data_IF_257601268329
#
_entry.id   IF_257601268329
#
_cell.length_a   1.000
_cell.length_b   1.000
_cell.length_c   1.000
_cell.angle_alpha   90.00
_cell.angle_beta   90.00
_cell.angle_gamma   90.00
#
_symmetry.space_group_name_H-M   'P 1'
#
loop_
_entity.id
_entity.type
_entity.pdbx_description
1 polymer ?
#
# COMPACT_ATOMS: atom_id res chain seq x y z
N UNK A 1 81.69 7.13 -1.56
CA UNK A 1 82.17 5.41 -1.28
C UNK A 1 80.38 5.31 -1.21
N UNK A 2 80.12 4.30 -1.98
CA UNK A 2 79.07 3.22 -1.89
C UNK A 2 77.45 4.03 -2.14
N UNK A 3 77.18 3.56 -3.48
CA UNK A 3 75.46 3.49 -3.00
C UNK A 3 75.62 1.63 -3.02
N UNK A 4 74.08 1.64 -2.62
CA UNK A 4 73.62 -0.56 -2.41
C UNK A 4 72.46 0.17 -1.69
N UNK A 5 71.29 -0.55 -1.75
CA UNK A 5 70.13 -0.09 -2.09
C UNK A 5 68.75 -1.00 -1.51
N UNK A 6 67.77 -0.86 -2.01
CA UNK A 6 66.40 -1.33 -1.77
C UNK A 6 66.14 -2.00 -0.57
N UNK A 7 64.30 -1.46 -0.04
CA UNK A 7 63.39 -2.51 -0.09
C UNK A 7 62.18 -2.05 -0.42
N UNK A 8 61.52 -2.29 -0.80
CA UNK A 8 59.45 -1.75 -1.25
C UNK A 8 59.39 -2.75 0.14
N UNK A 9 58.39 -2.46 0.64
CA UNK A 9 57.67 -3.09 1.50
C UNK A 9 56.87 -4.36 1.21
N UNK A 10 56.88 -5.22 1.34
CA UNK A 10 56.25 -6.65 0.67
C UNK A 10 54.62 -6.60 0.95
N UNK A 11 54.24 -6.85 0.82
CA UNK A 11 52.53 -7.24 0.63
C UNK A 11 52.58 -8.46 1.54
N UNK A 12 52.17 -8.85 2.52
CA UNK A 12 51.86 -9.86 3.17
C UNK A 12 51.32 -10.84 2.45
N UNK A 13 51.05 -11.92 1.72
CA UNK A 13 50.14 -12.46 1.22
C UNK A 13 48.91 -12.84 2.41
N UNK A 14 47.79 -12.34 1.85
CA UNK A 14 46.64 -12.74 2.60
C UNK A 14 46.87 -14.54 2.71
N UNK A 15 46.53 -14.91 3.91
CA UNK A 15 46.65 -16.33 4.43
C UNK A 15 45.09 -16.62 3.65
N UNK A 16 45.25 -17.49 2.74
CA UNK A 16 44.63 -18.40 2.07
C UNK A 16 43.94 -19.47 3.27
N UNK A 17 42.81 -19.49 4.07
CA UNK A 17 42.01 -19.94 4.82
C UNK A 17 41.40 -21.58 4.29
N UNK A 18 42.25 -22.67 3.52
CA UNK A 18 41.89 -23.87 2.86
C UNK A 18 40.75 -24.22 3.90
N UNK A 19 39.78 -24.26 3.77
CA UNK A 19 38.74 -24.98 4.12
C UNK A 19 38.66 -26.48 3.86
N UNK A 20 37.66 -27.45 4.43
CA UNK A 20 37.85 -28.64 4.12
C UNK A 20 37.53 -29.35 2.56
N UNK A 21 38.87 -29.62 1.84
CA UNK A 21 38.74 -30.16 0.79
C UNK A 21 38.17 -29.97 -0.22
N UNK A 22 38.83 -28.53 -0.98
CA UNK A 22 38.65 -28.68 -2.52
C UNK A 22 37.74 -27.61 -2.93
N UNK A 23 37.16 -26.77 -1.86
CA UNK A 23 36.52 -25.48 -1.86
C UNK A 23 36.57 -24.05 -1.79
N UNK A 24 37.07 -23.03 -2.23
CA UNK A 24 37.30 -21.99 -2.45
C UNK A 24 36.03 -21.07 -2.17
N UNK A 25 35.79 -20.28 -0.62
CA UNK A 25 34.82 -19.44 -0.51
C UNK A 25 34.74 -18.22 -1.51
N UNK A 26 33.07 -18.01 -2.21
CA UNK A 26 33.13 -17.19 -3.20
C UNK A 26 32.92 -16.16 -1.97
N UNK A 27 33.72 -15.09 -2.30
CA UNK A 27 33.26 -13.80 -0.99
C UNK A 27 31.85 -13.12 -1.95
N UNK A 28 30.67 -13.28 -1.34
CA UNK A 28 29.96 -12.55 -1.80
C UNK A 28 29.84 -11.01 -1.25
N UNK A 29 29.05 -10.16 -2.19
CA UNK A 29 29.21 -8.83 -1.56
C UNK A 29 28.07 -9.14 -0.28
N UNK A 30 28.47 -8.38 0.71
CA UNK A 30 27.81 -8.33 2.03
C UNK A 30 26.49 -7.98 1.88
N UNK A 31 25.89 -8.82 2.60
CA UNK A 31 24.41 -8.37 2.09
C UNK A 31 24.01 -7.14 3.39
N UNK A 32 23.08 -6.32 2.10
CA UNK A 32 22.64 -4.95 2.58
C UNK A 32 21.37 -5.36 3.32
N UNK A 33 21.32 -6.52 3.88
CA UNK A 33 19.72 -6.78 4.83
C UNK A 33 20.25 -7.01 6.23
N UNK A 34 20.71 -6.88 7.58
CA UNK A 34 20.51 -7.70 9.08
C UNK A 34 20.14 -8.55 9.15
N UNK A 35 20.18 -9.59 9.42
CA UNK A 35 19.75 -10.93 9.37
C UNK A 35 18.73 -10.83 10.99
N UNK A 36 17.74 -10.85 11.51
CA UNK A 36 17.31 -10.90 12.30
C UNK A 36 16.95 -12.70 12.63
N UNK A 37 17.48 -12.92 13.51
CA UNK A 37 17.77 -15.02 14.01
C UNK A 37 16.68 -15.81 13.07
N UNK A 38 17.82 -16.26 12.33
CA UNK A 38 16.72 -17.33 11.85
C UNK A 38 16.45 -18.42 12.23
N UNK A 39 15.00 -18.88 12.32
CA UNK A 39 14.82 -20.16 12.94
C UNK A 39 14.57 -21.25 11.70
N UNK A 40 15.18 -22.31 12.22
CA UNK A 40 15.89 -23.74 11.63
C UNK A 40 14.55 -24.44 11.34
N UNK A 41 13.09 -24.08 11.87
CA UNK A 41 12.12 -24.78 11.22
C UNK A 41 10.99 -23.78 11.02
N UNK A 42 11.01 -23.02 10.65
CA UNK A 42 10.46 -21.69 10.15
C UNK A 42 9.77 -22.05 8.50
N UNK A 43 8.64 -21.23 8.25
CA UNK A 43 8.29 -21.31 6.48
C UNK A 43 9.48 -20.47 6.26
N UNK A 44 10.08 -19.59 6.71
CA UNK A 44 11.50 -18.46 6.33
C UNK A 44 12.71 -19.93 6.46
N UNK A 45 12.84 -21.20 6.36
CA UNK A 45 13.87 -22.22 5.96
C UNK A 45 14.00 -22.23 4.58
N UNK A 46 12.64 -21.97 3.58
CA UNK A 46 12.96 -21.73 2.22
C UNK A 46 13.67 -20.81 1.27
N UNK A 47 13.24 -21.28 -0.05
CA UNK A 47 14.24 -19.60 -1.19
C UNK A 47 13.26 -18.81 -0.56
N UNK A 48 13.70 -18.32 0.77
CA UNK A 48 13.40 -16.82 0.51
C UNK A 48 13.71 -16.16 -0.38
N UNK A 49 12.42 -15.44 -1.10
CA UNK A 49 12.45 -14.22 -2.41
C UNK A 49 13.14 -13.40 -1.62
N UNK A 50 14.40 -13.24 -2.07
CA UNK A 50 15.16 -11.92 -1.65
C UNK A 50 14.78 -10.46 -2.36
N UNK A 51 14.07 -11.00 -3.29
CA UNK A 51 13.21 -9.81 -4.49
C UNK A 51 12.16 -9.15 -3.42
N UNK A 52 11.30 -10.27 -2.91
CA UNK A 52 10.11 -9.63 -2.19
C UNK A 52 9.83 -8.90 -1.29
N UNK A 53 8.86 -7.62 -1.32
CA UNK A 53 8.78 -6.42 -0.35
C UNK A 53 7.70 -6.01 0.55
N UNK A 54 7.22 -7.61 0.81
CA UNK A 54 5.85 -7.49 1.48
C UNK A 54 6.28 -6.93 3.39
N UNK A 55 7.40 -6.98 3.26
CA UNK A 55 7.90 -6.48 4.36
C UNK A 55 8.67 -4.98 4.94
N UNK A 56 8.70 -4.34 3.61
CA UNK A 56 10.02 -3.09 3.73
C UNK A 56 9.21 -2.38 2.15
N UNK A 57 8.12 -1.85 2.20
CA UNK A 57 7.16 -1.81 1.38
C UNK A 57 6.59 0.28 1.91
N UNK A 58 6.56 1.44 1.02
CA UNK A 58 6.16 2.19 0.80
C UNK A 58 4.90 2.99 0.50
N UNK A 59 4.15 3.16 0.70
CA UNK A 59 2.69 3.67 0.61
C UNK A 59 3.08 5.27 0.43
N UNK A 60 2.16 5.53 -1.03
CA UNK A 60 2.13 6.96 -1.87
C UNK A 60 0.86 6.89 -1.61
N UNK A 61 -0.03 7.69 -0.88
CA UNK A 61 -1.21 7.79 -0.69
C UNK A 61 -2.32 9.33 -1.15
N UNK A 62 -2.83 8.93 -2.40
CA UNK A 62 -3.19 9.59 -3.23
C UNK A 62 -4.84 9.81 -3.23
N UNK A 63 -5.11 9.91 -2.01
CA UNK A 63 -6.50 10.36 -2.18
C UNK A 63 -6.84 12.01 -2.14
N UNK A 64 -6.12 12.45 -2.05
CA UNK A 64 -5.46 14.00 -2.60
C UNK A 64 -5.34 13.98 -4.22
N UNK A 65 -5.21 13.28 -5.17
CA UNK A 65 -4.93 13.51 -6.29
C UNK A 65 -5.85 12.12 -7.31
N UNK A 66 -5.63 10.94 -6.58
CA UNK A 66 -6.76 9.77 -7.73
C UNK A 66 -8.47 10.17 -6.33
N UNK A 67 -8.59 10.45 -5.36
CA UNK A 67 -9.33 10.54 -4.61
C UNK A 67 -9.87 11.35 -5.36
N UNK A 68 -9.62 12.54 -5.64
CA UNK A 68 -10.60 13.85 -6.63
C UNK A 68 -11.26 13.36 -7.40
N UNK A 69 -11.13 12.78 -8.28
CA UNK A 69 -11.93 12.04 -9.25
C UNK A 69 -12.90 11.16 -8.78
N UNK A 70 -13.05 11.47 -7.91
CA UNK A 70 -14.23 9.82 -7.04
C UNK A 70 -15.06 11.67 -7.42
N UNK A 71 -16.62 10.71 -7.66
CA UNK A 71 -17.56 11.12 -7.79
C UNK A 71 -18.18 12.19 -7.32
N UNK A 72 -18.04 12.34 -6.20
CA UNK A 72 -18.51 13.48 -4.85
C UNK A 72 -17.26 14.14 -4.20
N UNK A 73 -16.41 13.88 -4.90
CA UNK A 73 -14.84 15.05 -4.58
C UNK A 73 -15.29 16.15 -4.28
N UNK A 74 -15.15 16.87 -3.33
CA UNK A 74 -15.01 18.33 -3.80
C UNK A 74 -14.33 18.73 -2.53
N UNK A 75 -12.88 18.76 -2.40
CA UNK A 75 -12.36 19.23 -1.35
C UNK A 75 -11.73 20.85 -1.28
N UNK A 76 -11.60 21.47 -0.80
CA UNK A 76 -11.43 22.67 -0.13
C UNK A 76 -9.95 22.96 0.38
N UNK A 77 -9.35 23.82 0.31
CA UNK A 77 -8.03 24.15 0.89
C UNK A 77 -8.04 23.67 2.55
N UNK A 78 -9.03 23.60 2.71
CA UNK A 78 -8.50 23.51 4.48
C UNK A 78 -8.81 21.91 4.43
N UNK A 79 -9.88 21.35 4.12
CA UNK A 79 -9.92 19.69 4.08
C UNK A 79 -8.69 19.04 3.48
N UNK A 80 -8.23 19.64 2.11
CA UNK A 80 -7.31 18.78 1.62
C UNK A 80 -5.65 19.39 2.46
N UNK A 81 -5.53 20.56 3.82
CA UNK A 81 -4.62 20.32 4.57
C UNK A 81 -5.00 19.40 5.83
N UNK A 82 -6.17 19.33 6.35
CA UNK A 82 -6.77 18.46 6.91
C UNK A 82 -6.11 17.06 7.05
N UNK A 83 -6.95 16.69 5.54
CA UNK A 83 -6.63 15.14 5.34
C UNK A 83 -4.92 14.59 5.18
N UNK A 84 -3.67 15.81 4.59
CA UNK A 84 -2.74 15.81 4.38
C UNK A 84 -1.97 15.54 5.90
N UNK A 85 -2.48 16.20 6.84
CA UNK A 85 -2.08 16.25 8.06
C UNK A 85 -2.43 14.93 9.01
N UNK A 86 -3.51 14.51 8.54
CA UNK A 86 -3.63 12.81 9.19
C UNK A 86 -3.07 11.61 8.44
N UNK A 87 -3.04 11.92 7.21
CA UNK A 87 -1.96 11.03 6.39
C UNK A 87 -0.15 11.17 7.05
N UNK A 88 -0.03 12.56 6.81
CA UNK A 88 1.11 12.41 7.93
C UNK A 88 1.51 11.54 9.41
N UNK A 89 0.22 11.97 10.10
CA UNK A 89 0.19 11.11 11.03
C UNK A 89 0.15 10.21 10.87
N UNK A 90 -0.63 9.48 10.92
CA UNK A 90 -0.24 7.76 10.60
C UNK A 90 0.66 7.61 9.84
N UNK A 91 1.64 8.09 9.06
CA UNK A 91 2.58 7.46 9.06
C UNK A 91 3.03 6.81 7.46
N UNK A 92 2.32 7.92 6.58
CA UNK A 92 2.84 7.26 5.20
C UNK A 92 4.11 7.79 4.70
N UNK A 93 4.35 7.85 3.56
CA UNK A 93 5.92 7.42 3.42
C UNK A 93 5.82 8.77 2.30
N UNK A 94 4.55 9.21 1.28
CA UNK A 94 4.34 9.72 0.40
C UNK A 94 2.64 9.95 0.45
N UNK A 95 2.25 11.31 0.25
CA UNK A 95 1.03 12.05 -0.44
C UNK A 95 1.33 12.38 -1.48
N UNK A 96 0.32 12.01 -2.68
CA UNK A 96 0.25 12.93 -3.76
C UNK A 96 -0.74 13.56 -4.27
N UNK A 97 -0.61 14.69 -4.72
CA UNK A 97 -1.26 15.97 -4.80
C UNK A 97 -1.76 16.05 -6.40
N UNK A 98 -2.95 16.53 -6.74
CA UNK A 98 -3.60 16.86 -7.90
C UNK A 98 -2.59 17.65 -8.47
N UNK A 99 -2.13 17.44 -10.02
CA UNK A 99 -1.42 18.66 -10.95
C UNK A 99 -1.30 20.12 -10.66
N UNK A 100 -0.45 20.57 -10.27
CA UNK A 100 -0.87 22.44 -10.18
C UNK A 100 -0.97 23.11 -11.38
N UNK A 101 -0.27 21.87 -12.69
CA UNK A 101 -1.49 22.37 -13.61
C UNK A 101 -2.86 22.38 -13.87
N UNK A 102 -4.00 21.62 -12.81
CA UNK A 102 -5.12 21.50 -13.30
C UNK A 102 -5.77 22.81 -13.30
N UNK A 103 -5.93 23.53 -12.29
CA UNK A 103 -6.05 24.64 -11.88
C UNK A 103 -5.54 25.65 -11.26
N UNK A 104 -5.88 27.14 -11.27
CA UNK A 104 -4.87 28.00 -10.33
C UNK A 104 -5.18 27.90 -8.98
N UNK A 105 -6.29 26.77 -8.35
CA UNK A 105 -6.65 26.35 -6.75
C UNK A 105 -5.76 25.52 -6.67
N UNK A 106 -5.48 24.03 -7.57
CA UNK A 106 -4.72 23.27 -7.52
C UNK A 106 -3.36 23.65 -7.46
N UNK A 107 -3.00 24.82 -7.92
CA UNK A 107 -1.18 25.21 -7.56
C UNK A 107 -1.12 26.23 -6.80
N UNK A 108 -2.29 26.65 -5.44
CA UNK A 108 -2.39 27.06 -4.64
C UNK A 108 -2.25 26.01 -3.24
N UNK A 109 -2.85 25.08 -3.57
CA UNK A 109 -3.39 23.82 -2.27
C UNK A 109 -2.11 23.29 -2.37
N UNK A 110 -1.32 22.87 -4.00
CA UNK A 110 -0.11 22.43 -3.46
C UNK A 110 1.27 22.91 -2.58
N UNK A 111 1.16 24.25 -3.23
CA UNK A 111 2.26 24.95 -2.17
C UNK A 111 1.79 24.92 -1.26
N UNK A 112 0.23 25.39 -0.88
CA UNK A 112 0.40 25.46 0.70
C UNK A 112 0.71 24.30 1.27
N UNK A 113 0.33 22.55 1.05
CA UNK A 113 0.84 21.44 1.85
C UNK A 113 1.98 21.58 1.76
N UNK A 114 3.01 21.48 0.65
CA UNK A 114 4.67 21.66 0.83
C UNK A 114 5.31 22.66 2.03
N UNK A 115 4.24 23.82 2.06
CA UNK A 115 4.37 24.83 3.15
C UNK A 115 4.45 24.58 4.65
N UNK A 116 3.69 23.23 4.90
CA UNK A 116 3.43 22.84 6.26
C UNK A 116 4.13 22.22 6.98
N UNK A 117 5.53 21.58 6.43
CA UNK A 117 7.02 20.98 7.07
C UNK A 117 6.19 19.25 7.55
N UNK A 118 5.13 18.65 6.53
CA UNK A 118 5.27 17.63 7.01
C UNK A 118 6.40 16.42 7.03
N UNK A 119 6.14 15.59 7.44
CA UNK A 119 7.29 14.52 7.49
C UNK A 119 7.33 13.33 6.20
N UNK A 120 6.21 13.04 5.46
CA UNK A 120 5.96 12.37 4.47
C UNK A 120 6.13 13.31 3.49
N UNK A 121 6.45 12.63 2.28
CA UNK A 121 7.34 13.58 1.01
C UNK A 121 6.00 13.74 -0.12
N UNK A 122 6.06 14.47 0.09
CA UNK A 122 4.63 15.35 -1.53
C UNK A 122 5.07 15.24 -2.23
N UNK A 123 4.42 14.68 -3.60
CA UNK A 123 4.66 14.42 -4.68
C UNK A 123 3.13 14.99 -5.28
N UNK A 124 3.89 15.14 -6.91
CA UNK A 124 2.48 15.54 -7.88
C UNK A 124 2.25 14.92 -9.00
N UNK A 125 1.53 14.62 -9.80
CA UNK A 125 1.36 13.95 -11.10
C UNK A 125 1.41 15.20 -11.86
N UNK A 126 1.75 15.05 -12.89
CA UNK A 126 1.82 15.45 -14.18
C UNK A 126 2.06 14.84 -15.52
N UNK A 127 1.83 16.03 -16.78
CA UNK A 127 1.43 14.99 -17.67
C UNK A 127 3.15 15.51 -18.40
N UNK A 128 3.92 14.53 -19.02
CA UNK A 128 5.22 14.92 -19.47
C UNK A 128 5.43 16.18 -20.67
N UNK A 129 5.10 17.11 -20.05
CA UNK A 129 5.41 18.49 -21.01
C UNK A 129 6.17 19.24 -19.99
N UNK A 130 7.27 20.04 -20.60
CA UNK A 130 8.19 20.81 -19.98
C UNK A 130 7.35 22.27 -18.95
N UNK A 131 6.70 22.81 -19.34
CA UNK A 131 5.90 23.96 -18.83
C UNK A 131 5.33 23.21 -17.40
N UNK A 132 4.39 22.12 -17.58
CA UNK A 132 4.19 21.36 -16.50
C UNK A 132 5.01 20.81 -15.54
N UNK A 133 6.24 20.81 -15.70
CA UNK A 133 7.54 20.40 -14.86
C UNK A 133 8.04 20.99 -14.44
N UNK A 134 7.78 22.84 -15.43
CA UNK A 134 8.35 24.21 -14.43
C UNK A 134 7.88 24.40 -13.27
N UNK A 135 6.32 24.23 -13.33
CA UNK A 135 5.03 24.93 -12.24
C UNK A 135 5.46 23.55 -11.56
N UNK A 136 5.36 22.72 -11.35
CA UNK A 136 5.49 21.41 -10.14
C UNK A 136 6.55 21.84 -9.53
N UNK A 137 7.61 21.91 -10.05
CA UNK A 137 9.26 22.09 -9.59
C UNK A 137 8.84 23.96 -8.63
N UNK A 138 8.26 25.08 -8.90
CA UNK A 138 7.63 25.65 -7.88
C UNK A 138 7.13 25.67 -7.04
N UNK A 139 6.67 24.52 -7.32
CA UNK A 139 5.49 24.31 -5.66
C UNK A 139 6.09 23.99 -4.31
N UNK A 140 7.37 23.61 -4.75
CA UNK A 140 8.23 22.73 -3.73
C UNK A 140 7.61 21.59 -2.97
N UNK A 141 6.99 20.66 -4.51
CA UNK A 141 7.04 19.08 -4.00
C UNK A 141 8.13 18.86 -4.14
N UNK A 142 8.81 17.31 -3.19
CA UNK A 142 10.05 16.90 -3.52
C UNK A 142 10.45 15.83 -4.45
N UNK A 143 9.02 15.65 -5.10
CA UNK A 143 8.97 14.52 -6.35
C UNK A 143 8.17 14.91 -7.14
N UNK A 144 8.07 14.53 -8.53
CA UNK A 144 7.49 14.74 -9.88
C UNK A 144 6.84 13.36 -10.20
N UNK A 145 5.66 12.90 -10.97
CA UNK A 145 5.05 12.18 -11.05
C UNK A 145 4.85 12.19 -12.47
N UNK A 146 5.60 12.16 -13.74
CA UNK A 146 5.34 12.00 -15.05
C UNK A 146 4.51 10.52 -15.45
N UNK A 147 3.60 11.14 -16.18
CA UNK A 147 2.74 9.90 -16.94
C UNK A 147 2.93 10.43 -18.49
N UNK A 148 3.16 9.37 -19.55
CA UNK A 148 2.82 8.83 -20.92
C UNK A 148 1.97 8.11 -21.28
N UNK A 149 1.04 8.21 -22.18
CA UNK A 149 -0.02 7.14 -22.47
C UNK A 149 1.12 6.08 -23.41
N UNK A 150 0.90 5.06 -23.21
CA UNK A 150 2.17 4.05 -23.98
C UNK A 150 1.06 3.11 -24.91
N UNK A 151 0.06 2.80 -24.09
CA UNK A 151 -0.87 1.84 -24.94
C UNK A 151 -0.72 2.33 -26.64
N UNK A 152 -1.08 0.75 -27.45
CA UNK A 152 -0.81 0.90 -29.03
C UNK A 152 -2.25 2.01 -28.78
N UNK A 153 -3.61 1.20 -28.24
CA UNK A 153 -5.23 2.00 -28.66
C UNK A 153 -4.99 3.79 -28.38
N UNK A 154 -3.84 4.04 -27.01
CA UNK A 154 -3.85 5.81 -26.77
C UNK A 154 -2.97 6.02 -27.59
N UNK A 155 -2.38 5.35 -28.81
CA UNK A 155 -1.11 5.93 -29.74
C UNK A 155 -1.54 6.50 -31.09
N UNK A 156 -2.50 4.98 -31.09
CA UNK A 156 -3.72 5.55 -32.52
C UNK A 156 -4.27 6.78 -32.32
N UNK A 157 -4.91 6.83 -30.92
CA UNK A 157 -6.02 7.98 -30.87
C UNK A 157 -4.97 9.31 -30.10
N UNK A 158 -3.64 9.65 -29.80
CA UNK A 158 -3.11 10.45 -29.38
C UNK A 158 -2.16 10.79 -30.57
N UNK A 159 -2.54 11.37 -32.03
CA UNK A 159 -1.71 11.36 -32.89
C UNK A 159 -0.16 10.92 -33.12
N UNK A 160 -0.27 9.63 -33.14
CA UNK A 160 0.93 8.77 -33.84
C UNK A 160 2.14 9.07 -33.39
N UNK A 161 2.35 9.65 -32.64
CA UNK A 161 3.69 9.78 -32.12
C UNK A 161 5.16 8.50 -32.14
N UNK A 162 5.76 9.12 -32.78
CA UNK A 162 6.78 7.38 -32.88
C UNK A 162 7.64 7.41 -31.39
N UNK A 163 7.77 6.31 -31.04
CA UNK A 163 8.51 5.96 -29.79
C UNK A 163 9.83 6.77 -29.46
N UNK A 164 10.40 7.06 -30.38
CA UNK A 164 11.71 7.96 -30.21
C UNK A 164 11.50 9.43 -30.12
N UNK A 165 10.11 10.19 -30.41
CA UNK A 165 9.94 11.16 -29.89
C UNK A 165 9.18 10.96 -28.24
N UNK A 166 8.52 10.38 -28.34
CA UNK A 166 8.04 10.02 -26.64
C UNK A 166 9.56 9.67 -25.74
N UNK A 167 9.72 8.94 -26.14
CA UNK A 167 11.63 9.06 -25.70
C UNK A 167 12.61 10.25 -25.81
N UNK A 168 12.41 11.18 -26.20
CA UNK A 168 13.02 12.09 -26.46
C UNK A 168 12.51 13.08 -25.17
N UNK A 169 11.02 13.79 -25.48
CA UNK A 169 10.39 14.33 -24.73
C UNK A 169 10.58 13.91 -23.47
N UNK A 170 10.25 12.69 -23.00
CA UNK A 170 10.45 11.84 -21.52
C UNK A 170 11.96 12.33 -20.82
N UNK A 171 13.30 12.58 -21.55
CA UNK A 171 14.03 12.46 -21.52
C UNK A 171 14.46 13.97 -20.73
N UNK A 172 14.44 14.55 -21.73
CA UNK A 172 14.60 16.27 -21.52
C UNK A 172 13.67 16.83 -19.90
N UNK A 173 12.23 16.20 -19.79
CA UNK A 173 11.44 16.35 -18.70
C UNK A 173 12.08 15.90 -17.36
N UNK A 174 12.50 14.70 -17.61
CA UNK A 174 13.54 13.76 -16.38
C UNK A 174 14.89 15.04 -16.50
N UNK A 175 15.53 15.07 -17.01
CA UNK A 175 16.33 15.74 -16.98
C UNK A 175 16.39 16.80 -16.30
N UNK A 176 15.79 17.79 -16.75
CA UNK A 176 14.92 19.15 -15.89
C UNK A 176 14.49 19.13 -14.70
N UNK A 177 13.95 17.93 -14.40
CA UNK A 177 13.68 17.95 -13.01
C UNK A 177 14.99 17.09 -11.92
N UNK A 178 15.18 16.76 -12.30
CA UNK A 178 16.50 16.13 -11.59
C UNK A 178 17.64 17.34 -11.49
N UNK A 179 17.78 18.09 -12.61
CA UNK A 179 18.66 19.57 -12.23
C UNK A 179 18.36 20.09 -11.29
N UNK A 180 17.18 20.05 -10.98
CA UNK A 180 16.57 20.51 -9.41
C UNK A 180 16.23 20.03 -8.50
N UNK A 181 17.12 18.97 -8.24
CA UNK A 181 17.32 18.04 -7.27
C UNK A 181 15.94 17.09 -6.71
N UNK A 182 15.12 16.98 -7.08
CA UNK A 182 13.60 16.53 -7.14
C UNK A 182 13.44 15.19 -7.25
N UNK A 183 12.91 14.22 -6.99
CA UNK A 183 12.81 12.98 -6.89
C UNK A 183 11.78 12.98 -8.20
N UNK A 184 12.16 12.13 -9.19
CA UNK A 184 11.76 11.68 -10.43
C UNK A 184 10.77 10.05 -10.55
N UNK A 185 9.83 10.26 -10.98
CA UNK A 185 8.58 8.73 -11.37
C UNK A 185 8.31 8.99 -12.27
N UNK A 186 8.64 8.11 -13.54
CA UNK A 186 8.17 8.00 -14.65
C UNK A 186 7.26 6.90 -15.00
N UNK A 187 6.00 6.86 -15.43
CA UNK A 187 4.83 5.70 -15.43
C UNK A 187 4.67 5.83 -16.94
N UNK A 188 4.03 5.23 -17.05
CA UNK A 188 3.14 4.46 -18.60
C UNK A 188 1.98 4.09 -17.71
N UNK A 189 0.54 5.06 -18.66
CA UNK A 189 -0.59 5.02 -18.56
C UNK A 189 -1.63 3.43 -19.27
N UNK A 190 -2.06 2.61 -18.58
CA UNK A 190 -2.72 1.45 -19.16
C UNK A 190 -1.35 0.15 -19.49
N UNK A 191 -0.85 -0.07 -18.25
CA UNK A 191 0.41 -0.69 -19.00
C UNK A 191 0.08 -1.99 -18.87
N UNK A 192 -1.27 -3.22 -18.69
CA UNK A 192 -1.24 -4.36 -18.86
C UNK A 192 -2.33 -4.35 -19.76
N UNK A 193 -2.45 -3.22 -21.16
CA UNK A 193 -3.05 -3.47 -22.68
C UNK A 193 -2.07 -2.71 -23.39
N UNK A 194 -0.84 -2.21 -22.70
CA UNK A 194 0.28 -1.82 -23.58
C UNK A 194 1.32 -3.34 -24.14
N UNK A 195 1.67 -3.05 -25.52
CA UNK A 195 2.33 -3.59 -25.76
C UNK A 195 4.06 -3.99 -24.83
N UNK A 196 3.97 -5.26 -24.66
CA UNK A 196 5.00 -5.66 -23.59
C UNK A 196 6.44 -5.65 -24.19
N UNK A 197 6.59 -5.23 -25.56
CA UNK A 197 8.30 -4.80 -25.71
C UNK A 197 8.50 -3.52 -25.35
N UNK A 198 7.73 -2.70 -26.33
CA UNK A 198 7.44 -1.30 -26.41
C UNK A 198 7.21 -0.65 -24.54
N UNK A 199 6.92 -1.48 -23.70
CA UNK A 199 6.45 -0.94 -22.77
C UNK A 199 7.89 -1.23 -21.77
N UNK A 200 8.59 -2.31 -21.89
CA UNK A 200 9.60 -2.43 -21.38
C UNK A 200 11.15 -2.24 -21.88
N UNK A 201 10.38 -1.32 -23.27
CA UNK A 201 12.04 -0.57 -23.75
C UNK A 201 11.85 0.92 -23.05
N UNK A 202 10.85 1.48 -23.15
CA UNK A 202 10.65 2.61 -22.30
C UNK A 202 11.17 2.92 -21.59
N UNK A 203 10.94 1.25 -20.34
CA UNK A 203 11.24 1.51 -18.83
C UNK A 203 12.97 1.69 -19.07
N UNK A 204 13.47 0.57 -19.78
CA UNK A 204 14.89 0.17 -19.64
C UNK A 204 15.56 1.71 -19.79
N UNK A 205 14.79 2.51 -20.98
CA UNK A 205 15.49 3.54 -21.79
C UNK A 205 15.48 5.03 -20.33
N UNK A 206 14.27 4.68 -19.47
CA UNK A 206 14.55 6.04 -18.36
C UNK A 206 15.39 5.68 -17.49
N UNK A 207 15.49 4.10 -16.86
CA UNK A 207 16.44 3.95 -15.76
C UNK A 207 17.37 3.76 -16.43
N UNK A 208 18.25 3.83 -17.52
CA UNK A 208 19.52 4.27 -17.73
C UNK A 208 19.20 5.75 -18.17
N UNK A 209 18.98 6.80 -18.11
CA UNK A 209 18.91 8.37 -17.68
C UNK A 209 18.44 8.89 -16.57
N UNK A 210 18.06 7.56 -15.66
CA UNK A 210 18.46 7.70 -13.81
C UNK A 210 17.11 7.97 -13.14
N UNK A 211 16.10 7.69 -13.14
CA UNK A 211 14.86 8.26 -12.49
C UNK A 211 15.57 7.19 -11.12
N UNK A 212 14.32 8.20 -9.87
CA UNK A 212 13.89 7.52 -8.73
C UNK A 212 13.21 6.17 -8.60
N UNK A 213 12.30 6.26 -9.54
CA UNK A 213 10.85 5.15 -9.74
C UNK A 213 10.72 5.45 -10.83
N UNK A 214 9.81 4.61 -11.54
CA UNK A 214 9.20 3.31 -12.65
C UNK A 214 7.76 3.26 -12.03
N UNK A 215 6.19 3.50 -12.68
CA UNK A 215 5.39 3.30 -12.40
C UNK A 215 4.37 2.46 -13.35
N UNK A 216 3.84 1.41 -13.21
CA UNK A 216 3.16 0.76 -13.70
C UNK A 216 1.61 0.94 -12.99
N UNK A 217 0.84 1.03 -14.36
CA UNK A 217 -0.92 1.30 -13.82
C UNK A 217 -1.53 0.14 -14.88
N UNK A 218 -2.52 -0.20 -13.73
CA UNK A 218 -3.61 -1.04 -14.29
C UNK A 218 -4.77 0.05 -14.12
N UNK A 219 -5.33 1.07 -15.27
CA UNK A 219 -6.02 2.00 -15.35
C UNK A 219 -7.20 1.66 -15.09
N UNK A 220 -7.46 0.24 -16.13
CA UNK A 220 -8.74 -0.36 -16.19
C UNK A 220 -9.62 -1.24 -14.72
N UNK A 221 -8.73 -1.90 -14.45
CA UNK A 221 -8.99 -2.40 -13.12
C UNK A 221 -8.70 -4.25 -13.75
N UNK A 222 -8.09 -4.38 -14.96
CA UNK A 222 -8.53 -5.72 -15.77
C UNK A 222 -7.58 -6.30 -15.48
N UNK A 223 -6.33 -6.23 -15.14
CA UNK A 223 -5.12 -7.45 -14.41
C UNK A 223 -5.44 -8.28 -13.11
N UNK A 224 -5.10 -9.82 -13.53
CA UNK A 224 -5.39 -10.49 -12.28
C UNK A 224 -3.78 -10.42 -11.63
N UNK A 225 -3.79 -11.09 -10.80
CA UNK A 225 -3.05 -10.87 -9.59
C UNK A 225 -1.64 -11.75 -10.14
N UNK A 226 -1.62 -12.67 -11.00
CA UNK A 226 -0.74 -13.63 -11.40
C UNK A 226 -0.23 -13.18 -12.34
N UNK A 227 -0.50 -12.12 -13.37
CA UNK A 227 -0.48 -10.90 -14.56
C UNK A 227 0.86 -9.98 -13.80
N UNK A 228 -0.17 -9.32 -12.62
CA UNK A 228 0.68 -8.35 -12.31
C UNK A 228 2.31 -8.81 -11.55
N UNK A 229 2.43 -10.05 -11.16
CA UNK A 229 3.38 -10.38 -10.39
C UNK A 229 4.45 -11.29 -11.91
N UNK A 230 4.03 -11.34 -12.68
CA UNK A 230 4.75 -11.50 -13.79
C UNK A 230 5.23 -10.81 -14.38
N UNK A 231 4.44 -9.65 -14.49
CA UNK A 231 5.11 -8.18 -15.06
C UNK A 231 5.97 -7.44 -14.48
N UNK A 232 5.41 -7.39 -12.99
CA UNK A 232 6.62 -6.70 -12.23
C UNK A 232 7.92 -7.38 -12.54
N UNK A 233 7.99 -8.76 -12.38
CA UNK A 233 8.88 -9.76 -11.80
C UNK A 233 9.93 -9.76 -13.03
N UNK A 234 9.41 -9.17 -14.32
CA UNK A 234 10.08 -9.31 -15.39
C UNK A 234 10.98 -7.94 -15.17
N UNK A 235 9.82 -6.77 -14.92
CA UNK A 235 10.23 -5.02 -14.67
C UNK A 235 11.68 -5.24 -13.76
N UNK A 236 11.37 -6.22 -12.76
CA UNK A 236 12.51 -5.79 -11.79
C UNK A 236 13.73 -5.94 -12.12
N UNK A 237 13.55 -7.00 -13.39
CA UNK A 237 14.84 -7.52 -13.77
C UNK A 237 15.30 -6.51 -15.13
N UNK A 238 14.30 -5.44 -15.56
CA UNK A 238 14.77 -4.64 -16.44
C UNK A 238 15.52 -3.61 -16.23
N UNK A 239 15.01 -2.99 -14.58
CA UNK A 239 15.44 -1.69 -14.44
C UNK A 239 15.92 -1.84 -13.09
N UNK A 240 16.81 -1.03 -12.46
CA UNK A 240 17.41 -0.95 -11.20
C UNK A 240 17.05 0.36 -10.18
N UNK A 241 15.84 1.27 -11.07
CA UNK A 241 15.15 2.00 -9.62
C UNK A 241 14.18 1.48 -9.36
N UNK A 242 13.50 2.17 -7.78
CA UNK A 242 12.33 1.38 -7.24
C UNK A 242 11.07 1.52 -8.33
N UNK A 243 10.33 0.97 -7.87
CA UNK A 243 8.82 0.17 -8.95
C UNK A 243 8.01 0.88 -8.00
N UNK A 244 6.89 1.16 -8.70
CA UNK A 244 5.66 1.87 -7.95
C UNK A 244 4.44 0.87 -8.79
N UNK A 245 3.44 1.05 -8.51
CA UNK A 245 2.06 -0.06 -8.65
C UNK A 245 0.85 0.80 -8.38
N UNK A 246 -0.34 1.38 -9.15
CA UNK A 246 -1.16 1.58 -9.16
C UNK A 246 -2.43 0.83 -9.98
N UNK A 247 -3.23 0.72 -9.20
CA UNK A 247 -4.25 -0.60 -9.20
C UNK A 247 -5.74 -0.09 -9.10
N UNK A 248 -6.43 -0.20 -10.04
CA UNK A 248 -7.68 0.64 -10.21
C UNK A 248 -8.67 -1.29 -9.65
N UNK A 249 -9.69 -1.11 -9.08
CA UNK A 249 -10.39 -2.48 -8.34
C UNK A 249 -11.83 -2.82 -9.09
N UNK A 250 -12.13 -2.41 -10.27
CA UNK A 250 -13.23 -2.51 -11.19
C UNK A 250 -13.09 -4.02 -11.37
N UNK A 251 -12.55 -4.80 -11.14
CA UNK A 251 -12.57 -6.42 -10.85
C UNK A 251 -12.42 -7.20 -9.59
N UNK A 252 -12.42 -6.14 -8.39
CA UNK A 252 -12.58 -6.37 -6.65
C UNK A 252 -10.78 -7.22 -6.70
N UNK A 253 -9.55 -6.73 -7.65
CA UNK A 253 -8.23 -7.49 -7.47
C UNK A 253 -7.41 -6.39 -6.97
N UNK A 254 -7.48 -4.92 -6.54
CA UNK A 254 -6.71 -4.29 -6.03
C UNK A 254 -5.98 -4.99 -5.31
N UNK A 255 -6.35 -5.00 -3.90
CA UNK A 255 -5.64 -5.43 -2.73
C UNK A 255 -4.77 -6.64 -3.27
N UNK A 256 -5.10 -7.81 -4.10
CA UNK A 256 -4.47 -8.99 -3.98
C UNK A 256 -3.45 -8.54 -5.16
N UNK A 257 -3.66 -7.67 -6.53
CA UNK A 257 -2.45 -6.63 -7.34
C UNK A 257 -1.70 -6.42 -6.60
N UNK A 258 -1.96 -5.91 -5.38
CA UNK A 258 -0.65 -4.74 -4.65
C UNK A 258 0.09 -5.75 -4.33
N UNK A 259 -0.19 -6.87 -3.21
CA UNK A 259 -0.06 -7.99 -2.52
C UNK A 259 1.36 -8.48 -3.13
N UNK A 260 0.98 -9.37 -4.61
CA UNK A 260 1.65 -9.71 -5.55
C UNK A 260 2.33 -8.91 -6.22
N UNK A 261 2.28 -7.78 -6.57
CA UNK A 261 3.48 -6.81 -7.10
C UNK A 261 4.59 -6.64 -6.27
N UNK A 262 4.12 -6.24 -4.63
CA UNK A 262 5.61 -6.67 -3.55
C UNK A 262 6.34 -7.89 -3.59
N UNK A 263 5.35 -8.86 -3.63
CA UNK A 263 5.92 -10.31 -3.87
C UNK A 263 7.12 -10.39 -5.21
N UNK A 264 6.52 -9.57 -5.76
CA UNK A 264 7.36 -9.68 -7.24
C UNK A 264 9.05 -8.55 -7.11
N UNK A 265 8.76 -7.83 -6.14
CA UNK A 265 9.79 -6.76 -5.96
C UNK A 265 9.21 -4.89 -6.64
N UNK A 266 8.23 -4.33 -6.30
CA UNK A 266 7.70 -3.50 -6.42
C UNK A 266 7.71 -3.04 -4.91
N UNK A 267 8.13 -1.96 -4.78
CA UNK A 267 9.07 -1.28 -3.43
C UNK A 267 7.76 -0.08 -3.22
N UNK A 268 6.77 0.12 -3.80
CA UNK A 268 5.76 1.43 -3.52
C UNK A 268 4.53 1.12 -4.32
N UNK A 269 3.38 1.43 -3.28
CA UNK A 269 1.91 0.93 -3.59
C UNK A 269 1.40 2.49 -3.67
N UNK A 270 0.78 2.55 -4.52
CA UNK A 270 -0.61 3.87 -4.50
C UNK A 270 -1.68 3.12 -3.86
N UNK A 271 -2.03 3.72 -2.53
CA UNK A 271 -3.57 3.82 -2.16
C UNK A 271 -4.56 4.80 -2.01
N UNK A 272 -5.36 4.67 -1.66
CA UNK A 272 -6.42 5.78 -1.76
C UNK A 272 -7.40 5.53 -0.15
N UNK A 273 -7.65 6.73 0.54
CA UNK A 273 -8.56 6.39 2.01
C UNK A 273 -9.93 5.80 1.61
N UNK A 274 -10.37 4.72 1.96
CA UNK A 274 -11.26 3.86 1.62
C UNK A 274 -11.93 3.54 0.10
N UNK A 275 -10.14 3.52 -0.56
CA UNK A 275 -10.03 3.17 -1.74
C UNK A 275 -10.60 4.13 -3.26
N UNK A 276 -11.21 5.28 -2.17
CA UNK A 276 -11.64 6.13 -3.00
C UNK A 276 -10.83 6.58 -4.32
N UNK A 277 -11.59 6.73 -5.65
CA UNK A 277 -11.14 7.22 -7.29
C UNK A 277 -12.23 7.27 -8.04
N UNK A 278 -11.42 7.49 -9.52
CA UNK A 278 -12.00 7.08 -10.92
C UNK A 278 -13.11 5.57 -10.41
N UNK A 279 -14.26 5.98 -11.12
CA UNK A 279 -14.92 4.53 -10.77
C UNK A 279 -15.29 3.82 -9.66
N UNK A 280 -15.03 2.70 -9.34
CA UNK A 280 -14.94 2.26 -7.90
C UNK A 280 -13.77 2.11 -7.08
N UNK A 281 -12.85 3.03 -8.04
CA UNK A 281 -11.35 3.58 -7.28
C UNK A 281 -10.42 2.52 -7.46
N UNK A 282 -9.08 2.47 -6.12
CA UNK A 282 -7.74 1.89 -6.53
C UNK A 282 -8.12 1.20 -5.20
N UNK A 283 -6.86 0.38 -4.83
CA UNK A 283 -6.28 0.30 -3.69
C UNK A 283 -6.63 0.81 -2.22
N UNK A 284 -7.80 0.19 -1.66
CA UNK A 284 -7.80 0.88 0.37
C UNK A 284 -6.93 0.80 0.74
N UNK A 285 -6.35 2.03 1.55
CA UNK A 285 -5.44 2.16 2.39
C UNK A 285 -5.68 1.19 3.60
N UNK A 286 -6.77 1.02 4.30
CA UNK A 286 -7.18 0.21 5.00
C UNK A 286 -7.34 -1.16 4.74
N UNK A 287 -7.73 -1.55 2.92
CA UNK A 287 -7.66 -2.69 2.79
C UNK A 287 -6.02 -3.31 2.63
N UNK A 288 -5.34 -2.66 2.53
CA UNK A 288 -3.90 -2.93 2.19
C UNK A 288 -3.11 -3.08 3.57
N UNK A 289 -3.39 -2.13 4.50
CA UNK A 289 -2.86 -2.89 5.90
C UNK A 289 -3.32 -4.09 6.48
N UNK A 290 -4.90 -4.04 6.25
CA UNK A 290 -5.39 -5.56 6.80
C UNK A 290 -4.92 -6.82 5.95
N UNK A 291 -3.82 -6.96 4.63
CA UNK A 291 -3.45 -7.53 4.21
C UNK A 291 -1.86 -7.59 4.62
N UNK A 292 -2.10 -6.40 4.84
CA UNK A 292 -0.12 -6.32 5.33
C UNK A 292 0.57 -6.97 7.05
N UNK A 293 -0.64 -6.27 7.73
CA UNK A 293 -0.55 -6.96 9.26
C UNK A 293 -0.95 -8.01 9.52
N UNK A 294 -1.24 -8.90 8.10
CA UNK A 294 -1.75 -10.31 8.32
C UNK A 294 -0.20 -10.97 7.87
N UNK A 295 0.79 -10.54 6.78
CA UNK A 295 2.11 -10.86 5.99
C UNK A 295 2.81 -10.53 7.19
N UNK A 296 3.13 -9.27 7.68
CA UNK A 296 4.18 -9.11 8.93
C UNK A 296 3.82 -7.51 9.93
N UNK A 297 3.20 -8.18 10.53
CA UNK A 297 2.15 -7.63 11.77
C UNK A 297 3.30 -6.60 12.82
N UNK A 298 4.65 -7.26 12.72
CA UNK A 298 5.66 -6.59 13.59
C UNK A 298 6.27 -5.59 12.61
N UNK A 299 6.62 -5.47 11.93
CA UNK A 299 7.15 -4.43 10.58
C UNK A 299 5.83 -3.02 10.39
N UNK A 300 4.42 -3.54 9.80
CA UNK A 300 2.97 -2.87 9.95
C UNK A 300 3.33 -2.32 11.31
N UNK A 301 3.55 -2.22 12.22
CA UNK A 301 3.07 -1.50 13.75
C UNK A 301 4.15 -0.87 14.03
N UNK A 302 5.33 -1.37 13.36
CA UNK A 302 6.80 -0.58 13.86
C UNK A 302 6.43 1.07 12.87
N UNK A 303 5.63 1.03 11.43
CA UNK A 303 5.70 1.97 10.58
C UNK A 303 4.50 2.62 10.80
N UNK A 304 3.54 2.36 10.89
CA UNK A 304 1.98 3.38 10.68
C UNK A 304 1.63 3.06 12.19
N UNK A 305 0.66 3.75 12.42
CA UNK A 305 -0.23 4.30 13.97
C UNK A 305 -1.69 3.58 13.40
N UNK A 306 -1.79 2.08 13.13
CA UNK A 306 -3.10 1.60 12.69
C UNK A 306 -3.99 2.27 13.61
N UNK A 307 -3.82 2.68 14.71
CA UNK A 307 -5.50 2.62 15.77
C UNK A 307 -6.34 4.44 14.67
N UNK A 308 -5.14 5.26 14.12
CA UNK A 308 -5.97 6.13 13.35
C UNK A 308 -6.61 6.19 12.09
N UNK A 309 -7.01 4.87 11.66
CA UNK A 309 -7.66 4.47 10.51
C UNK A 309 -8.98 5.36 10.72
N UNK A 310 -9.78 4.79 11.59
CA UNK A 310 -11.09 5.09 11.41
C UNK A 310 -10.90 6.08 11.60
N UNK A 311 -10.63 7.17 12.12
CA UNK A 311 -10.95 8.80 12.21
C UNK A 311 -10.43 9.37 10.78
N UNK A 312 -9.29 8.70 10.23
CA UNK A 312 -8.96 9.26 8.72
C UNK A 312 -10.23 8.89 7.41
N UNK A 313 -10.91 7.73 7.92
CA UNK A 313 -11.77 7.22 7.03
C UNK A 313 -13.43 8.04 7.16
N UNK A 314 -13.54 8.20 8.83
CA UNK A 314 -14.77 9.26 8.87
C UNK A 314 -14.47 10.16 8.43
N UNK A 315 -13.23 10.88 8.57
CA UNK A 315 -12.69 12.40 7.87
C UNK A 315 -12.84 12.16 6.57
N UNK A 316 -12.51 11.29 5.78
CA UNK A 316 -12.60 11.56 4.15
C UNK A 316 -13.86 10.94 3.68
N UNK A 317 -14.65 10.01 4.45
CA UNK A 317 -16.20 9.64 4.20
C UNK A 317 -17.28 10.65 4.53
N UNK A 318 -16.76 11.80 5.60
CA UNK A 318 -17.97 12.73 5.55
C UNK A 318 -17.39 14.13 4.60
N UNK A 319 -16.34 14.14 4.30
CA UNK A 319 -15.93 14.86 2.97
C UNK A 319 -16.27 14.63 1.79
N UNK A 320 -16.49 13.42 1.32
CA UNK A 320 -17.21 12.84 0.64
C UNK A 320 -18.69 12.69 0.39
N UNK A 321 -19.33 12.83 1.42
CA UNK A 321 -20.60 12.52 1.76
C UNK A 321 -21.30 10.85 1.46
N UNK A 322 -20.21 10.35 2.07
CA UNK A 322 -20.08 8.68 1.92
C UNK A 322 -20.72 7.83 2.82
N UNK A 323 -21.30 6.78 3.31
CA UNK A 323 -20.96 5.78 4.52
C UNK A 323 -20.05 4.73 4.75
N UNK A 324 -19.20 4.32 5.87
CA UNK A 324 -18.48 3.58 5.74
C UNK A 324 -19.06 1.94 5.48
N UNK A 325 -18.65 1.32 4.21
CA UNK A 325 -19.93 0.09 3.96
C UNK A 325 -19.75 -0.83 5.51
N UNK A 326 -20.48 -1.37 5.63
CA UNK A 326 -21.09 -2.37 6.64
C UNK A 326 -19.65 -3.40 6.86
N UNK A 327 -19.40 -3.48 5.67
CA UNK A 327 -18.43 -4.73 5.10
C UNK A 327 -16.80 -4.94 5.41
N UNK A 328 -16.45 -2.97 5.21
CA UNK A 328 -15.47 -2.19 5.22
C UNK A 328 -13.94 -3.14 5.90
N UNK A 329 -13.02 -3.01 5.19
CA UNK A 329 -12.02 -3.65 5.55
C UNK A 329 -11.45 -2.59 6.85
N UNK A 330 -11.48 -3.90 8.46
CA UNK A 330 -11.08 -3.43 9.93
C UNK A 330 -12.32 -2.37 10.63
N UNK A 331 -12.40 -1.52 9.83
CA UNK A 331 -13.22 -0.42 10.44
C UNK A 331 -14.74 -0.69 9.87
N UNK A 332 -15.50 -1.33 8.93
CA UNK A 332 -17.05 -2.07 8.46
C UNK A 332 -17.55 -2.09 10.31
N UNK A 333 -18.65 -2.37 10.09
CA UNK A 333 -19.33 -2.44 11.42
C UNK A 333 -19.31 -4.17 11.68
N UNK A 334 -19.44 -4.74 10.47
CA UNK A 334 -19.21 -6.16 10.47
C UNK A 334 -17.71 -6.93 10.61
N UNK A 335 -16.64 -6.17 10.46
CA UNK A 335 -15.14 -6.80 10.33
C UNK A 335 -14.79 -7.51 11.51
N UNK A 336 -15.05 -6.65 12.69
CA UNK A 336 -15.20 -7.93 13.89
C UNK A 336 -16.15 -8.13 14.75
N UNK A 337 -17.03 -8.86 14.07
CA UNK A 337 -18.42 -9.20 14.63
C UNK A 337 -18.35 -10.68 14.05
N UNK A 338 -18.70 -11.50 15.72
CA UNK A 338 -19.03 -13.03 15.42
C UNK A 338 -20.41 -13.29 15.62
N UNK A 339 -21.31 -14.24 14.90
CA UNK A 339 -22.25 -14.27 15.27
C UNK A 339 -22.12 -15.73 16.24
N UNK A 340 -23.30 -15.59 17.49
CA UNK A 340 -23.00 -16.69 18.23
C UNK A 340 -23.60 -17.95 17.74
N UNK A 341 -22.47 -19.50 17.87
CA UNK A 341 -23.34 -20.17 17.65
C UNK A 341 -21.53 -20.58 17.78
N UNK A 342 -20.99 -22.10 17.19
CA UNK A 342 -20.23 -22.94 17.41
C UNK A 342 -18.70 -21.74 17.10
N UNK A 343 -18.45 -21.10 16.71
CA UNK A 343 -17.48 -19.81 16.27
C UNK A 343 -17.53 -19.11 17.88
N UNK A 344 -18.50 -18.60 18.33
CA UNK A 344 -18.41 -17.86 19.39
C UNK A 344 -17.95 -18.76 20.32
N UNK A 345 -18.06 -20.19 20.71
CA UNK A 345 -17.34 -21.22 21.49
C UNK A 345 -15.85 -21.41 21.65
N UNK A 346 -15.56 -21.00 19.92
CA UNK A 346 -13.87 -21.21 19.65
C UNK A 346 -13.20 -19.83 20.26
N UNK A 347 -13.34 -18.47 20.05
CA UNK A 347 -13.14 -17.30 20.08
C UNK A 347 -13.34 -16.98 21.14
N UNK A 348 -14.22 -17.44 22.62
CA UNK A 348 -14.57 -17.01 23.91
C UNK A 348 -13.59 -18.23 24.72
N UNK A 349 -12.86 -19.34 23.84
CA UNK A 349 -11.79 -20.23 24.06
C UNK A 349 -10.65 -19.37 23.83
N UNK A 350 -10.24 -19.31 22.83
CA UNK A 350 -8.85 -18.41 21.95
C UNK A 350 -9.54 -17.78 20.88
N UNK A 351 -9.46 -16.45 20.80
CA UNK A 351 -9.50 -15.29 19.69
C UNK A 351 -8.81 -16.01 18.73
N UNK A 352 -7.72 -16.17 18.25
CA UNK A 352 -7.04 -16.10 17.28
C UNK A 352 -7.07 -17.33 16.75
N UNK A 353 -8.81 -18.59 17.00
CA UNK A 353 -9.01 -19.75 16.29
C UNK A 353 -9.67 -19.21 15.34
N UNK A 354 -10.06 -18.04 14.63
CA UNK A 354 -10.68 -17.00 13.58
C UNK A 354 -10.59 -15.74 13.27
N UNK A 355 -9.51 -15.11 14.47
CA UNK A 355 -9.09 -13.68 14.29
C UNK A 355 -7.70 -13.61 13.54
N UNK A 356 -7.77 -13.31 12.44
CA UNK A 356 -6.20 -13.25 11.65
C UNK A 356 -5.63 -12.17 12.01
N UNK A 357 -6.68 -11.05 12.11
CA UNK A 357 -6.26 -9.39 12.94
C UNK A 357 -6.98 -9.39 14.46
N UNK A 358 -5.58 -8.81 15.12
CA UNK A 358 -6.29 -8.25 16.35
C UNK A 358 -6.76 -7.29 15.84
N UNK A 359 -8.04 -6.84 16.86
CA UNK A 359 -9.09 -5.20 16.62
C UNK A 359 -8.32 -4.59 17.43
N UNK A 360 -7.41 -5.11 18.75
CA UNK A 360 -6.89 -3.89 19.37
C UNK A 360 -5.93 -3.28 18.67
N UNK A 361 -4.88 -3.87 17.63
CA UNK A 361 -4.01 -3.21 17.20
C UNK A 361 -4.69 -1.98 16.08
N UNK A 362 -5.53 -1.97 16.30
CA UNK A 362 -6.57 -0.70 14.91
C UNK A 362 -7.36 -0.35 16.29
N UNK A 363 -6.68 0.11 17.45
CA UNK A 363 -7.72 0.62 18.77
C UNK A 363 -9.09 0.03 18.43
N UNK A 364 -9.06 -0.91 18.18
CA UNK A 364 -10.88 -1.44 18.24
C UNK A 364 -11.25 -2.56 19.44
N UNK A 365 -12.40 -2.87 19.00
CA UNK A 365 -12.99 -3.67 20.15
C UNK A 365 -13.46 -4.79 19.33
N UNK A 366 -13.54 -6.22 19.55
CA UNK A 366 -14.14 -7.21 19.40
C UNK A 366 -16.09 -7.15 19.69
N UNK A 367 -17.04 -7.22 18.88
CA UNK A 367 -18.23 -7.75 19.21
C UNK A 367 -19.05 -9.12 18.80
N UNK A 368 -19.47 -9.64 19.81
CA UNK A 368 -20.50 -10.91 20.07
C UNK A 368 -21.69 -10.64 19.55
N UNK A 369 -22.26 -10.97 18.70
CA UNK A 369 -23.71 -10.93 17.74
C UNK A 369 -24.49 -11.98 19.00
N UNK A 370 -25.36 -11.78 19.84
CA UNK A 370 -25.86 -12.57 21.14
C UNK A 370 -27.06 -12.70 20.49
N UNK A 371 -28.06 -11.72 19.99
CA UNK A 371 -29.23 -11.87 19.40
C UNK A 371 -29.45 -12.10 18.37
N UNK A 372 -29.16 -13.62 17.72
CA UNK A 372 -29.33 -14.87 16.74
C UNK A 372 -30.02 -16.12 17.17
N UNK A 373 -31.23 -16.57 16.30
CA UNK A 373 -31.04 -17.75 16.30
C UNK A 373 -29.94 -18.93 16.36
N UNK A 374 -29.14 -18.66 15.83
CA UNK A 374 -27.32 -19.47 16.19
C UNK A 374 -26.87 -19.39 17.56
N UNK A 375 -27.58 -18.37 18.49
CA UNK A 375 -26.74 -18.06 19.72
C UNK A 375 -26.44 -19.38 20.47
N UNK A 376 -25.61 -20.02 21.06
CA UNK A 376 -25.73 -20.70 22.03
C UNK A 376 -25.36 -20.29 23.36
N UNK A 377 -26.55 -20.99 24.20
CA UNK A 377 -26.35 -20.78 25.65
C UNK A 377 -24.91 -20.05 26.56
N UNK A 378 -24.06 -20.59 26.18
CA UNK A 378 -22.77 -19.94 26.55
C UNK A 378 -22.89 -18.89 26.56
N UNK A 379 -22.78 -18.40 25.12
CA UNK A 379 -22.38 -16.86 24.50
C UNK A 379 -23.68 -16.20 25.50
N UNK A 380 -24.85 -16.45 26.02
CA UNK A 380 -26.12 -15.91 26.72
C UNK A 380 -25.45 -15.97 28.17
N UNK A 381 -24.88 -16.70 28.56
CA UNK A 381 -24.13 -16.89 29.89
C UNK A 381 -22.93 -15.56 29.96
N UNK A 382 -22.02 -15.92 29.39
CA UNK A 382 -21.05 -14.85 28.75
C UNK A 382 -21.54 -13.16 29.01
N UNK A 383 -22.53 -13.10 28.41
CA UNK A 383 -23.32 -11.93 28.11
C UNK A 383 -23.82 -11.50 29.38
N UNK A 384 -24.35 -12.47 30.28
CA UNK A 384 -25.13 -11.92 31.21
C UNK A 384 -24.04 -11.91 32.35
N UNK A 385 -23.02 -12.58 32.41
CA UNK A 385 -22.05 -12.40 33.43
C UNK A 385 -21.34 -10.76 33.04
N UNK A 386 -21.12 -10.51 31.64
CA UNK A 386 -20.46 -9.14 31.60
C UNK A 386 -21.79 -7.89 32.13
N UNK A 387 -23.26 -7.82 32.09
CA UNK A 387 -23.95 -7.46 32.84
C UNK A 387 -24.15 -7.74 34.61
N UNK A 388 -23.42 -8.27 35.22
CA UNK A 388 -23.42 -8.65 36.78
C UNK A 388 -24.72 -9.58 36.61
N UNK A 389 -25.61 -10.31 35.58
CA UNK A 389 -26.71 -11.42 35.60
C UNK A 389 -26.13 -12.46 36.33
N UNK A 390 -26.41 -13.36 37.31
CA UNK A 390 -25.86 -14.29 37.74
C UNK A 390 -27.25 -15.07 37.51
N UNK A 391 -27.50 -16.29 36.56
CA UNK A 391 -28.82 -17.11 36.42
C UNK A 391 -27.64 -18.60 36.94
N UNK A 392 -28.85 -19.65 36.99
CA UNK A 392 -28.46 -21.31 36.56
C UNK A 392 -28.47 -21.51 35.50
N UNK A 393 -27.99 -22.32 35.19
CA UNK A 393 -27.35 -23.44 33.50
C UNK A 393 -28.74 -23.64 33.16
N UNK A 394 -29.99 -24.03 33.77
CA UNK A 394 -31.09 -24.06 33.27
C UNK A 394 -32.00 -22.94 32.96
N UNK A 395 -31.32 -21.63 33.34
CA UNK A 395 -31.95 -20.40 33.16
C UNK A 395 -30.91 -19.98 31.97
N UNK A 396 -30.15 -20.12 31.87
CA UNK A 396 -29.30 -19.60 30.72
C UNK A 396 -29.97 -20.71 29.13
N UNK A 397 -30.59 -21.22 29.62
CA UNK A 397 -30.82 -22.24 28.41
C UNK A 397 -32.16 -21.80 28.04
N UNK A 398 -32.77 -21.69 29.57
CA UNK A 398 -34.41 -21.42 28.76
C UNK A 398 -34.53 -19.77 28.15
N UNK A 399 -33.78 -18.59 28.60
CA UNK A 399 -33.68 -17.36 27.75
C UNK A 399 -33.14 -17.42 26.55
N UNK A 400 -32.01 -18.79 26.10
CA UNK A 400 -31.62 -18.77 25.23
C UNK A 400 -32.55 -19.05 23.73
N UNK A 401 -33.31 -20.24 24.67
CA UNK A 401 -34.57 -20.54 23.74
C UNK A 401 -35.37 -19.54 23.54
N UNK A 402 -35.89 -18.70 24.47
CA UNK A 402 -36.26 -17.41 24.47
C UNK A 402 -35.87 -16.37 23.00
N UNK A 403 -34.51 -16.14 23.18
CA UNK A 403 -33.82 -15.18 22.37
C UNK A 403 -33.57 -16.04 21.11
N UNK A 404 -33.82 -17.48 20.57
CA UNK A 404 -34.06 -18.08 19.59
C UNK A 404 -35.19 -17.93 18.87
N UNK A 405 -36.27 -17.86 19.56
CA UNK A 405 -37.83 -17.84 19.01
C UNK A 405 -38.13 -16.42 18.82
N UNK A 406 -37.28 -15.65 19.19
CA UNK A 406 -37.94 -14.06 19.81
C UNK A 406 -36.99 -14.05 17.78
N UNK A 407 -36.02 -14.03 17.87
CA UNK A 407 -35.36 -14.54 16.19
C UNK A 407 -35.41 -14.77 15.21
N UNK A 408 -36.89 -15.76 15.31
CA UNK A 408 -37.41 -15.97 14.34
C UNK A 408 -38.31 -15.61 13.96
N UNK A 409 -38.89 -14.26 14.66
CA UNK A 409 -40.30 -13.69 14.11
C UNK A 409 -40.06 -12.24 13.80
N UNK A 410 -39.08 -11.82 14.56
CA UNK A 410 -38.23 -10.33 13.72
C UNK A 410 -37.08 -9.84 14.58
N UNK A 411 -36.28 -9.54 13.44
CA UNK A 411 -34.02 -8.94 14.04
C UNK A 411 -34.58 -8.16 15.17
N UNK A 412 -34.10 -8.65 16.70
CA UNK A 412 -33.98 -8.37 17.62
C UNK A 412 -33.24 -7.23 17.56
N UNK A 413 -33.35 -5.92 17.61
CA UNK A 413 -32.96 -4.67 18.10
C UNK A 413 -32.44 -5.09 19.35
N UNK A 414 -31.12 -5.05 19.92
CA UNK A 414 -30.64 -4.81 21.30
C UNK A 414 -30.37 -3.53 21.56
N UNK A 415 -30.92 -2.78 21.80
CA UNK A 415 -30.72 -1.22 22.26
C UNK A 415 -28.99 -1.37 22.85
N UNK A 416 -28.44 -0.85 22.15
CA UNK A 416 -27.13 -0.17 22.94
C UNK A 416 -27.48 0.54 23.99
N UNK A 417 -26.74 0.88 25.09
CA UNK A 417 -27.15 1.93 25.75
C UNK A 417 -25.74 1.18 26.76
#
# INVERSE_FOLDING_TARGET
MAATPTATPIARPIARSMGPDGFTAVQTRQNPHPHASRNPYGHNAGITDFLSNVSRFKIIESTLREGEQFANAFFDTEKKIEIAKALDDFGVDYIELTSPCASEQSRKDCEAICKLGLKAKILTHIRCHMDDARVAVETGVDGVDVVIGTSSYLREHSHGKDMTYIKDTAIEVIEFVKSKGIEIRFSSEDSFRSDLVDLLSIYSAVDQVGVNRVGIADTVGCASPRQVYELVRVLRGVVNCDIEIHLHNDTGCAIANAYCALEAGATHVDTSVLGIGERNGITPLGGLMARMIAADRDYVKSKYKLEKIKDIEDLVAEAVQVNIPFNNYITGFCAFTHKAGIHAKAILNNPSTYEIINPADFGMTRYVHFASRLTGWNAIKSRAQQLNIEMTDAQYKECTASIKLLADISPLRLMMR
#
